data_IF_861996092976
#
_entry.id   IF_861996092976
#
_cell.length_a   1.000
_cell.length_b   1.000
_cell.length_c   1.000
_cell.angle_alpha   90.00
_cell.angle_beta   90.00
_cell.angle_gamma   90.00
#
_symmetry.space_group_name_H-M   'P 1'
#
loop_
_entity.id
_entity.type
_entity.pdbx_description
1 polymer ?
#
# COMPACT_ATOMS: atom_id res chain seq x y z
N UNK A 1 -2.51 23.11 -7.75
CA UNK A 1 -1.94 22.10 -8.25
C UNK A 1 -2.82 20.84 -8.22
N UNK A 2 -4.19 21.17 -8.56
CA UNK A 2 -5.22 19.85 -8.78
C UNK A 2 -5.09 19.69 -10.03
N UNK A 3 -4.94 20.44 -11.45
CA UNK A 3 -5.23 20.53 -12.77
C UNK A 3 -3.99 19.94 -14.04
N UNK A 4 -2.98 19.46 -13.12
CA UNK A 4 -2.12 18.72 -14.02
C UNK A 4 -2.33 17.33 -13.68
N UNK A 5 -2.93 16.65 -12.62
CA UNK A 5 -3.65 15.52 -12.49
C UNK A 5 -4.54 15.11 -13.16
N UNK A 6 -5.11 15.69 -14.30
CA UNK A 6 -6.58 15.19 -14.68
C UNK A 6 -6.12 14.91 -16.16
N UNK A 7 -4.93 15.99 -16.57
CA UNK A 7 -5.25 16.25 -18.12
C UNK A 7 -4.15 14.81 -18.22
N UNK A 8 -3.14 13.62 -17.05
CA UNK A 8 -2.63 12.74 -17.24
C UNK A 8 -3.83 11.69 -17.53
N UNK A 9 -5.60 11.63 -17.51
CA UNK A 9 -6.00 10.89 -17.41
C UNK A 9 -7.18 10.22 -18.84
N UNK A 10 -6.72 11.03 -19.53
CA UNK A 10 -7.06 10.45 -20.81
C UNK A 10 -6.86 9.92 -21.84
N UNK A 11 -5.15 9.56 -21.44
CA UNK A 11 -4.37 8.62 -22.71
C UNK A 11 -4.52 7.27 -22.15
N UNK A 12 -5.53 6.63 -21.36
CA UNK A 12 -4.76 5.47 -20.99
C UNK A 12 -5.87 4.31 -20.27
N UNK A 13 -7.14 4.31 -21.05
CA UNK A 13 -7.90 3.37 -20.35
C UNK A 13 -7.43 1.90 -20.60
N UNK A 14 -6.47 1.57 -21.06
CA UNK A 14 -5.99 0.13 -21.23
C UNK A 14 -4.60 -0.04 -20.18
N UNK A 15 -4.05 1.01 -20.54
CA UNK A 15 -2.95 0.89 -19.44
C UNK A 15 -3.25 1.04 -17.83
N UNK A 16 -4.32 1.79 -17.71
CA UNK A 16 -5.37 2.10 -16.35
C UNK A 16 -5.80 0.74 -15.80
N UNK A 17 -6.60 0.06 -16.70
CA UNK A 17 -6.77 -1.48 -16.60
C UNK A 17 -6.00 -2.45 -16.47
N UNK A 18 -5.15 -2.27 -16.85
CA UNK A 18 -3.72 -3.16 -16.59
C UNK A 18 -3.32 -3.05 -15.44
N UNK A 19 -2.99 -1.30 -14.79
CA UNK A 19 -2.57 -0.84 -13.85
C UNK A 19 -3.44 -1.36 -12.72
N UNK A 20 -5.15 -1.63 -12.89
CA UNK A 20 -5.53 -1.63 -11.86
C UNK A 20 -5.58 -2.97 -11.36
N UNK A 21 -5.38 -4.55 -12.49
CA UNK A 21 -5.05 -5.90 -12.20
C UNK A 21 -4.05 -6.00 -12.11
N UNK A 22 -3.10 -5.23 -12.29
CA UNK A 22 -1.84 -5.07 -11.09
C UNK A 22 -1.88 -4.68 -9.79
N UNK A 23 -2.31 -3.67 -9.60
CA UNK A 23 -2.81 -3.06 -7.98
C UNK A 23 -3.70 -4.10 -7.23
N UNK A 24 -4.51 -5.02 -7.91
CA UNK A 24 -4.97 -5.87 -7.59
C UNK A 24 -4.37 -6.97 -7.06
N UNK A 25 -3.66 -7.68 -7.15
CA UNK A 25 -2.41 -8.62 -7.94
C UNK A 25 -2.01 -8.06 -6.13
N UNK A 26 -1.66 -7.04 -6.11
CA UNK A 26 -0.57 -6.53 -5.21
C UNK A 26 -1.27 -6.39 -3.87
N UNK A 27 -2.63 -5.94 -3.69
CA UNK A 27 -3.46 -6.04 -2.94
C UNK A 27 -3.83 -7.59 -2.31
N UNK A 28 -4.24 -8.23 -3.15
CA UNK A 28 -4.07 -9.84 -2.89
C UNK A 28 -3.22 -10.87 -2.24
N UNK A 29 -1.79 -9.99 -2.85
CA UNK A 29 -0.37 -10.55 -2.10
C UNK A 29 -0.75 -9.98 -0.90
N UNK A 30 0.15 -8.63 -0.02
CA UNK A 30 -0.42 -8.08 0.43
C UNK A 30 -1.38 -8.71 1.98
N UNK A 31 -2.76 -9.37 1.57
CA UNK A 31 -3.51 -9.75 2.06
C UNK A 31 -3.31 -11.06 2.65
N UNK A 32 -2.44 -12.39 1.62
CA UNK A 32 -2.04 -13.19 1.91
C UNK A 32 -0.52 -13.24 2.99
N UNK A 33 0.13 -12.13 2.66
CA UNK A 33 0.99 -11.91 3.45
C UNK A 33 1.00 -11.49 5.51
N UNK A 34 -0.05 -10.70 5.50
CA UNK A 34 -1.11 -10.27 6.62
C UNK A 34 -1.57 -11.46 7.17
N UNK A 35 -2.19 -12.10 6.38
CA UNK A 35 -3.05 -13.89 6.74
C UNK A 35 -1.43 -14.55 7.72
N UNK A 36 -0.67 -14.94 6.95
CA UNK A 36 0.32 -15.69 7.24
C UNK A 36 1.05 -14.95 8.93
N UNK A 37 0.87 -13.67 8.51
CA UNK A 37 1.91 -12.94 10.11
C UNK A 37 0.29 -12.89 11.20
N UNK A 38 -0.87 -13.31 10.70
CA UNK A 38 -1.74 -13.68 11.72
C UNK A 38 -1.66 -14.77 12.18
N UNK A 39 -1.39 -16.33 11.02
CA UNK A 39 -0.85 -17.69 11.17
C UNK A 39 0.22 -17.53 12.77
N UNK A 40 1.17 -16.65 12.32
CA UNK A 40 2.28 -16.64 13.26
C UNK A 40 2.44 -15.98 14.64
N UNK A 41 0.95 -15.25 14.97
CA UNK A 41 0.82 -14.09 15.95
C UNK A 41 1.61 -13.26 15.86
N UNK A 42 2.04 -12.72 14.76
CA UNK A 42 3.06 -11.24 14.39
C UNK A 42 1.74 -10.09 14.62
N UNK A 43 0.58 -10.51 13.77
CA UNK A 43 -0.95 -9.37 13.40
C UNK A 43 -1.81 -9.90 14.25
N UNK A 44 -2.71 -9.36 14.88
CA UNK A 44 -4.03 -9.08 15.20
C UNK A 44 -4.71 -10.27 14.75
N UNK A 45 -5.01 -11.66 14.67
CA UNK A 45 -5.63 -12.48 13.70
C UNK A 45 -7.39 -12.05 13.94
N UNK A 46 -8.04 -10.70 14.85
CA UNK A 46 -9.03 -10.55 14.32
C UNK A 46 -9.17 -9.24 13.46
N UNK A 47 -8.09 -8.75 13.02
CA UNK A 47 -7.61 -7.61 12.03
C UNK A 47 -8.25 -8.23 10.53
N UNK A 48 -9.30 -7.17 10.16
CA UNK A 48 -9.53 -7.31 8.79
C UNK A 48 -8.33 -7.65 7.75
N UNK A 49 -7.51 -8.73 7.00
CA UNK A 49 -6.63 -8.57 6.27
C UNK A 49 -6.51 -7.79 5.21
N UNK A 50 -8.01 -8.25 4.29
CA UNK A 50 -8.20 -7.18 3.50
C UNK A 50 -8.29 -5.93 3.24
N UNK A 51 -8.67 -5.44 4.01
CA UNK A 51 -8.63 -4.08 4.36
C UNK A 51 -7.22 -3.31 5.05
N UNK A 52 -6.58 -3.81 5.69
CA UNK A 52 -5.06 -3.41 6.06
C UNK A 52 -4.08 -3.78 4.78
N UNK A 53 -4.47 -4.84 3.57
CA UNK A 53 -3.59 -4.63 2.80
C UNK A 53 -4.25 -3.68 1.67
N UNK A 54 -5.54 -3.15 1.75
CA UNK A 54 -5.57 -1.78 0.74
C UNK A 54 -4.97 -1.16 1.44
N UNK A 55 -4.96 -0.66 2.80
CA UNK A 55 -4.46 0.58 3.65
C UNK A 55 -2.72 0.33 3.06
N UNK A 56 -1.89 -0.71 3.29
CA UNK A 56 -0.41 -0.85 2.86
C UNK A 56 -0.47 -0.93 1.17
N UNK A 57 -1.44 -1.23 0.57
CA UNK A 57 -1.54 -0.73 -0.85
C UNK A 57 -1.35 0.89 -1.54
N UNK A 58 -2.37 1.63 -0.75
CA UNK A 58 -2.49 3.09 -0.43
C UNK A 58 -1.29 3.53 -0.01
N UNK A 59 -0.77 3.45 1.51
CA UNK A 59 0.33 3.93 1.46
C UNK A 59 1.85 3.51 0.60
N UNK A 60 2.20 2.19 0.44
CA UNK A 60 3.17 2.25 -1.02
C UNK A 60 3.02 3.04 -2.03
N UNK A 61 1.83 3.58 -2.61
CA UNK A 61 1.38 4.32 -3.54
C UNK A 61 2.25 5.62 -3.39
N UNK A 62 1.66 6.38 -2.14
CA UNK A 62 2.13 7.37 -1.30
C UNK A 62 3.57 7.71 -1.69
N UNK A 63 4.21 6.54 -0.96
CA UNK A 63 5.50 6.62 -0.80
C UNK A 63 6.52 6.79 -1.81
N UNK A 64 6.09 5.79 -3.31
CA UNK A 64 6.69 5.83 -4.65
C UNK A 64 6.11 7.04 -5.02
N UNK A 65 4.82 7.80 -5.31
CA UNK A 65 4.95 9.39 -5.83
C UNK A 65 5.67 10.03 -5.07
N UNK A 66 5.79 10.22 -3.44
CA UNK A 66 6.87 10.75 -3.28
C UNK A 66 8.42 10.56 -3.26
N UNK A 67 8.50 9.49 -3.83
CA UNK A 67 10.07 9.18 -3.92
C UNK A 67 10.30 10.09 -5.58
N UNK A 68 9.18 9.45 -6.20
CA UNK A 68 9.11 10.30 -7.67
C UNK A 68 9.59 12.01 -7.94
N UNK A 69 8.85 12.27 -6.59
CA UNK A 69 9.20 13.82 -6.15
C UNK A 69 10.28 14.17 -5.55
N UNK A 70 11.16 13.50 -5.39
CA UNK A 70 12.79 13.41 -4.99
C UNK A 70 12.90 13.77 -3.88
N UNK A 71 11.80 13.19 -2.85
CA UNK A 71 11.85 13.02 -1.45
C UNK A 71 13.23 11.97 -0.93
N UNK A 72 13.93 12.23 0.27
CA UNK A 72 14.98 11.57 0.92
C UNK A 72 14.50 10.34 1.28
N UNK A 73 15.76 9.30 0.71
CA UNK A 73 15.40 7.85 1.30
C UNK A 73 15.12 7.35 2.51
N UNK A 74 15.48 7.99 3.03
CA UNK A 74 15.55 7.58 4.71
C UNK A 74 14.52 8.29 5.56
N UNK A 75 13.86 9.69 4.56
CA UNK A 75 12.47 9.68 5.08
C UNK A 75 11.62 8.91 4.49
N UNK A 76 11.38 8.36 2.98
CA UNK A 76 11.05 7.53 2.46
C UNK A 76 10.75 6.43 3.47
N UNK A 77 12.06 5.72 3.94
CA UNK A 77 11.92 4.17 4.56
C UNK A 77 11.40 4.70 5.82
N UNK A 78 11.80 5.65 6.67
CA UNK A 78 10.81 6.03 8.08
C UNK A 78 9.52 6.18 7.86
N UNK A 79 8.74 6.58 6.56
CA UNK A 79 7.08 6.45 6.76
C UNK A 79 6.76 4.91 6.34
N UNK A 80 7.62 4.30 5.43
CA UNK A 80 7.55 3.08 5.64
C UNK A 80 7.31 2.13 6.59
N UNK A 81 7.97 2.12 7.56
CA UNK A 81 8.45 1.55 9.02
C UNK A 81 7.45 2.05 9.80
N UNK A 82 7.11 2.97 10.34
CA UNK A 82 6.00 3.55 10.78
C UNK A 82 4.69 2.76 10.11
N UNK A 83 4.27 2.70 8.99
CA UNK A 83 3.31 2.45 8.42
C UNK A 83 2.97 0.83 8.88
N UNK A 84 4.20 0.30 8.82
CA UNK A 84 4.58 -1.05 9.35
C UNK A 84 3.95 -1.14 10.75
N UNK A 85 4.89 -0.28 12.08
CA UNK A 85 4.66 -0.65 13.03
C UNK A 85 3.02 -0.44 13.79
N UNK A 86 2.32 0.51 12.90
CA UNK A 86 0.77 0.92 13.15
C UNK A 86 -0.25 -0.65 13.08
N UNK A 87 0.55 -1.64 12.24
CA UNK A 87 -0.19 -2.63 12.09
C UNK A 87 -0.72 -3.43 13.83
N UNK A 88 -2.18 -3.84 13.39
CA UNK A 88 -2.61 -4.19 14.79
C UNK A 88 -2.21 -5.22 15.50
N UNK A 89 -1.50 -5.33 16.48
CA UNK A 89 -0.85 -6.33 17.15
C UNK A 89 -1.65 -7.02 18.19
N UNK A 90 -1.36 -8.50 18.34
CA UNK A 90 -2.49 -9.19 19.18
C UNK A 90 -2.45 -8.80 20.55
N UNK A 91 -3.34 -9.11 21.32
CA UNK A 91 -3.84 -8.54 22.24
C UNK A 91 -2.73 -9.43 23.40
N UNK A 92 -2.08 -8.18 24.58
CA UNK A 92 -0.64 -9.22 25.05
C UNK A 92 -1.39 -9.83 26.62
#
# INVERSE_FOLDING_TARGET
MAKATAELTEHDEVVSARSLITFENVQLALAAGLEACQRNGDIDPAADARQLAGLLLAVHRGIEALGKAGFDENALRSMAETALAALPRPPR
#
